data_IF_677536278282
#
_entry.id   IF_677536278282
#
_cell.length_a   1.000
_cell.length_b   1.000
_cell.length_c   1.000
_cell.angle_alpha   90.00
_cell.angle_beta   90.00
_cell.angle_gamma   90.00
#
_symmetry.space_group_name_H-M   'P 1'
#
loop_
_entity.id
_entity.type
_entity.pdbx_description
1 polymer ?
#
# COMPACT_ATOMS: atom_id res chain seq x y z
N UNK A 1 8.09 20.72 -3.14
CA UNK A 1 8.92 19.06 -2.31
C UNK A 1 8.41 17.88 -3.39
N UNK A 2 9.31 17.99 -4.68
CA UNK A 2 9.55 16.32 -5.17
C UNK A 2 10.63 15.44 -4.60
N UNK A 3 10.43 14.59 -3.91
CA UNK A 3 10.61 13.62 -3.48
C UNK A 3 10.83 12.57 -4.30
N UNK A 4 11.59 11.85 -4.70
CA UNK A 4 12.40 11.01 -5.85
C UNK A 4 12.15 9.61 -5.15
N UNK A 5 11.17 9.28 -5.46
CA UNK A 5 10.29 8.15 -5.35
C UNK A 5 11.52 7.16 -5.62
N UNK A 6 12.27 6.42 -5.01
CA UNK A 6 13.24 5.79 -5.79
C UNK A 6 12.43 4.63 -5.82
N UNK A 7 11.99 3.90 -7.04
CA UNK A 7 11.52 2.05 -7.42
C UNK A 7 12.79 1.63 -7.08
N UNK A 8 12.39 0.46 -6.50
CA UNK A 8 13.63 -0.53 -6.28
C UNK A 8 12.85 -1.60 -7.28
N UNK A 9 13.47 -2.64 -7.90
CA UNK A 9 12.97 -4.25 -8.23
C UNK A 9 13.37 -5.36 -7.56
N UNK A 10 12.78 -5.82 -7.12
CA UNK A 10 13.14 -7.24 -6.27
C UNK A 10 13.42 -8.23 -7.36
N UNK A 11 13.63 -9.58 -6.86
CA UNK A 11 14.40 -11.00 -7.58
C UNK A 11 12.63 -11.14 -8.03
N UNK A 12 12.12 -10.94 -8.12
CA UNK A 12 10.91 -11.78 -8.56
C UNK A 12 10.30 -11.03 -9.97
N UNK A 13 10.59 -9.32 -10.09
CA UNK A 13 10.07 -8.58 -11.24
C UNK A 13 8.83 -7.89 -9.58
N UNK A 14 8.92 -7.99 -8.50
CA UNK A 14 8.20 -6.85 -7.56
C UNK A 14 9.17 -5.64 -7.49
N UNK A 15 7.97 -4.73 -7.54
CA UNK A 15 8.59 -3.45 -7.77
C UNK A 15 8.25 -2.81 -6.35
N UNK A 16 9.21 -2.13 -5.43
CA UNK A 16 9.21 -1.48 -4.49
C UNK A 16 9.19 0.27 -4.37
N UNK A 17 8.56 0.55 -3.52
CA UNK A 17 8.79 1.98 -3.37
C UNK A 17 9.53 2.29 -1.84
N UNK A 18 10.35 2.79 -1.86
CA UNK A 18 10.77 3.61 -0.57
C UNK A 18 9.63 4.87 -0.14
N UNK A 19 9.27 4.84 1.14
CA UNK A 19 8.49 5.42 1.69
C UNK A 19 8.80 6.47 2.84
N UNK A 20 8.25 7.23 3.34
CA UNK A 20 9.19 8.51 4.06
C UNK A 20 9.60 7.86 5.25
N UNK A 21 9.07 6.52 5.93
CA UNK A 21 9.70 6.04 7.09
C UNK A 21 11.06 4.90 6.75
N UNK A 22 11.32 5.56 5.69
CA UNK A 22 12.34 4.15 5.18
C UNK A 22 11.86 2.88 5.10
N UNK A 23 10.78 2.89 4.90
CA UNK A 23 9.89 1.09 4.63
C UNK A 23 9.91 1.35 3.35
N UNK A 24 10.27 -0.17 2.55
CA UNK A 24 9.85 -0.50 1.40
C UNK A 24 8.65 -1.14 1.32
N UNK A 25 7.38 -0.23 0.20
CA UNK A 25 7.16 -1.16 0.20
C UNK A 25 6.30 -1.24 -1.07
N UNK A 26 5.71 -2.57 -0.70
CA UNK A 26 5.31 -3.29 -1.99
C UNK A 26 4.37 -2.56 -2.65
N UNK A 27 4.73 -2.32 -4.78
CA UNK A 27 3.63 -1.32 -5.45
C UNK A 27 2.92 -2.54 -5.80
N UNK A 28 1.61 -2.67 -5.47
CA UNK A 28 0.56 -3.17 -6.26
C UNK A 28 0.71 -3.12 -7.77
N UNK A 29 -0.03 -4.16 -8.33
CA UNK A 29 -0.89 -3.84 -9.49
C UNK A 29 -2.38 -3.49 -9.17
N UNK A 30 -3.01 -2.68 -10.05
CA UNK A 30 -4.37 -2.61 -9.92
C UNK A 30 -5.04 -3.23 -9.55
N UNK A 31 -5.16 -4.67 -10.48
CA UNK A 31 -5.78 -5.61 -9.36
C UNK A 31 -5.56 -6.36 -7.94
N UNK A 32 -4.49 -6.32 -7.73
CA UNK A 32 -4.22 -6.65 -6.55
C UNK A 32 -4.31 -5.45 -5.48
N UNK A 33 -4.35 -4.37 -5.66
CA UNK A 33 -4.59 -3.08 -4.99
C UNK A 33 -5.83 -3.09 -4.93
N UNK A 34 -6.57 -3.05 -5.68
CA UNK A 34 -8.60 -3.27 -5.64
C UNK A 34 -8.85 -4.66 -5.06
N UNK A 35 -8.19 -5.64 -5.18
CA UNK A 35 -8.85 -6.69 -3.58
C UNK A 35 -8.27 -6.51 -2.44
N UNK A 36 -7.21 -5.96 -2.27
CA UNK A 36 -6.66 -5.58 -1.42
C UNK A 36 -7.48 -4.38 -0.53
N UNK A 37 -7.97 -3.67 -1.22
CA UNK A 37 -8.91 -2.50 -0.91
C UNK A 37 -10.37 -3.12 -0.65
N UNK A 38 -10.66 -3.77 -1.39
CA UNK A 38 -12.00 -4.78 -1.09
C UNK A 38 -12.19 -5.45 0.32
N UNK A 39 -10.61 -6.22 0.19
CA UNK A 39 -10.97 -7.29 1.74
C UNK A 39 -10.38 -6.32 2.53
N UNK A 40 -9.98 -5.51 2.85
CA UNK A 40 -9.66 -4.40 3.88
C UNK A 40 -11.43 -3.66 4.01
N UNK A 41 -11.49 -3.51 3.27
CA UNK A 41 -13.15 -2.78 3.17
C UNK A 41 -14.01 -3.51 4.10
N UNK A 42 -14.25 -4.76 3.39
CA UNK A 42 -14.85 -5.72 3.87
C UNK A 42 -15.31 -6.65 5.28
N UNK A 43 -13.59 -6.42 5.59
CA UNK A 43 -13.42 -6.72 6.79
C UNK A 43 -13.73 -5.53 8.16
N UNK A 44 -13.15 -4.67 7.41
CA UNK A 44 -13.61 -3.16 8.37
C UNK A 44 -14.98 -3.01 8.29
N UNK A 45 -15.93 -3.27 7.40
CA UNK A 45 -17.13 -3.20 7.34
C UNK A 45 -18.17 -2.93 8.59
N UNK A 46 -17.55 -3.94 9.62
CA UNK A 46 -18.32 -3.39 11.00
C UNK A 46 -17.77 -2.29 11.63
N UNK A 47 -16.92 -1.48 11.72
CA UNK A 47 -16.59 0.08 12.08
C UNK A 47 -16.34 0.37 10.49
N UNK A 48 -16.93 2.02 10.63
CA UNK A 48 -16.84 3.03 9.12
C UNK A 48 -15.63 3.47 9.73
N UNK A 49 -14.30 3.23 9.74
CA UNK A 49 -13.08 3.50 9.29
C UNK A 49 -12.99 4.60 7.98
N UNK A 50 -13.34 5.97 8.41
CA UNK A 50 -12.61 6.45 7.09
C UNK A 50 -11.45 6.17 6.10
N UNK A 51 -11.55 6.78 5.13
CA UNK A 51 -10.55 6.60 4.27
C UNK A 51 -8.79 6.93 4.31
N UNK A 52 -8.85 7.78 4.88
CA UNK A 52 -7.37 8.03 5.94
C UNK A 52 -6.90 7.20 6.72
N UNK A 53 -7.70 6.51 7.17
CA UNK A 53 -7.43 5.14 8.57
C UNK A 53 -7.59 3.48 7.61
N UNK A 54 -8.04 3.62 6.62
CA UNK A 54 -7.58 2.67 5.50
C UNK A 54 -6.27 2.66 4.70
N UNK A 55 -6.14 3.66 4.18
CA UNK A 55 -4.81 4.62 3.83
C UNK A 55 -3.66 3.80 4.56
N UNK A 56 -3.66 4.11 6.04
CA UNK A 56 -2.74 4.11 7.22
C UNK A 56 -2.78 2.89 7.72
N UNK A 57 -3.75 1.79 7.59
CA UNK A 57 -3.69 0.47 7.34
C UNK A 57 -2.91 -0.27 6.41
N UNK A 58 -3.17 0.04 5.19
CA UNK A 58 -2.54 -0.48 4.04
C UNK A 58 -1.36 0.20 4.09
N UNK A 59 -0.48 1.10 4.10
CA UNK A 59 1.16 1.35 3.92
C UNK A 59 1.49 0.37 5.24
N UNK A 60 1.18 0.61 6.84
CA UNK A 60 1.17 -0.62 7.37
C UNK A 60 1.72 -2.20 7.18
N UNK A 61 0.33 -2.44 6.15
CA UNK A 61 0.50 -4.03 5.47
C UNK A 61 1.77 -3.71 4.60
N UNK A 62 2.86 -2.45 4.10
CA UNK A 62 3.84 -2.35 3.36
C UNK A 62 3.45 -2.76 1.91
N UNK A 63 1.83 -2.20 2.00
CA UNK A 63 1.84 -2.13 -0.10
C UNK A 63 1.48 -0.34 -0.38
N UNK A 64 1.75 -0.28 -1.38
CA UNK A 64 1.61 1.13 -2.34
C UNK A 64 0.72 0.79 -3.61
#
# INVERSE_FOLDING_TARGET
MKELAKLMQGCEGILYRKGFSHLLLWCLLTSEAEYSMKEIHERICGDHLGGRLLAQKILRQGYY
#
